data_IF_857658652575
#
_entry.id   IF_857658652575
#
_cell.length_a   1.000
_cell.length_b   1.000
_cell.length_c   1.000
_cell.angle_alpha   90.00
_cell.angle_beta   90.00
_cell.angle_gamma   90.00
#
_symmetry.space_group_name_H-M   'P 1'
#
loop_
_entity.id
_entity.type
_entity.pdbx_description
1 polymer ?
#
# COMPACT_ATOMS: atom_id res chain seq x y z
N UNK A 1 13.20 31.07 11.18
CA UNK A 1 13.60 30.02 10.49
C UNK A 1 13.19 30.69 9.38
N UNK A 2 13.54 30.62 8.38
CA UNK A 2 13.20 31.01 6.96
C UNK A 2 11.73 30.53 6.57
N UNK A 3 10.86 31.38 5.50
CA UNK A 3 9.72 30.60 5.06
C UNK A 3 10.11 29.95 4.02
N UNK A 4 10.02 28.92 3.83
CA UNK A 4 10.06 28.74 2.27
C UNK A 4 8.76 28.80 1.36
N UNK A 5 8.95 29.46 0.40
CA UNK A 5 7.78 29.96 -0.28
C UNK A 5 7.00 28.60 -1.59
N UNK A 6 6.06 28.05 -1.34
CA UNK A 6 5.48 27.16 -2.50
C UNK A 6 5.13 28.11 -3.85
N UNK A 7 5.21 29.18 -3.95
CA UNK A 7 5.01 29.30 -5.08
C UNK A 7 6.45 29.28 -5.87
N UNK A 8 7.57 29.72 -5.07
CA UNK A 8 8.69 28.62 -6.17
C UNK A 8 9.22 28.22 -6.20
N UNK A 9 8.76 27.08 -4.94
CA UNK A 9 9.37 25.55 -5.07
C UNK A 9 8.80 24.74 -6.18
N UNK A 10 7.77 24.76 -6.72
CA UNK A 10 6.94 23.58 -7.71
C UNK A 10 7.03 23.94 -8.90
N UNK A 11 8.05 24.03 -9.57
CA UNK A 11 8.58 24.14 -10.87
C UNK A 11 7.58 23.08 -12.25
N UNK A 12 7.10 22.22 -11.73
CA UNK A 12 6.26 21.43 -12.68
C UNK A 12 4.86 20.22 -11.81
N UNK A 13 3.78 20.30 -12.20
CA UNK A 13 2.84 19.81 -11.88
C UNK A 13 2.51 18.36 -12.27
N UNK A 14 2.94 18.27 -13.74
CA UNK A 14 2.58 16.76 -13.64
C UNK A 14 3.45 15.73 -13.83
N UNK A 15 4.50 15.95 -13.00
CA UNK A 15 5.66 14.80 -12.53
C UNK A 15 5.77 15.02 -11.32
N UNK A 16 6.02 13.90 -10.09
CA UNK A 16 6.71 14.17 -8.92
C UNK A 16 8.43 14.13 -9.17
N UNK A 17 8.95 13.97 -9.93
CA UNK A 17 10.14 14.23 -10.05
C UNK A 17 10.30 15.05 -10.64
N UNK A 18 9.80 16.23 -10.94
CA UNK A 18 9.98 17.53 -11.86
C UNK A 18 9.23 18.44 -11.00
N UNK A 19 8.38 18.31 -10.69
CA UNK A 19 7.70 18.66 -9.45
C UNK A 19 8.24 19.03 -8.02
N UNK A 20 7.81 18.20 -7.14
CA UNK A 20 8.30 17.88 -5.72
C UNK A 20 9.75 17.42 -5.34
N UNK A 21 10.20 16.39 -6.03
CA UNK A 21 11.70 16.33 -5.91
C UNK A 21 12.34 17.46 -5.42
N UNK A 22 12.85 18.40 -6.24
CA UNK A 22 13.48 19.65 -5.88
C UNK A 22 12.85 20.55 -5.08
N UNK A 23 11.65 20.72 -4.54
CA UNK A 23 11.58 20.74 -3.14
C UNK A 23 11.94 20.19 -1.71
N UNK A 24 11.99 19.06 -1.62
CA UNK A 24 12.44 18.01 -1.10
C UNK A 24 14.10 18.32 -0.41
N UNK A 25 14.64 19.04 -1.48
CA UNK A 25 15.96 19.16 -1.57
C UNK A 25 16.45 19.95 -0.40
N UNK A 26 15.85 21.18 -0.18
CA UNK A 26 15.75 21.95 0.85
C UNK A 26 15.38 20.90 2.77
N UNK A 27 16.41 21.09 3.38
CA UNK A 27 16.44 20.98 4.64
C UNK A 27 15.37 20.82 4.94
N UNK A 28 15.01 21.86 5.35
CA UNK A 28 14.13 22.29 6.70
C UNK A 28 12.23 21.60 6.20
N UNK A 29 12.19 21.83 4.69
CA UNK A 29 10.90 20.88 4.00
C UNK A 29 11.36 19.53 4.12
N UNK A 30 12.23 18.90 3.78
CA UNK A 30 12.93 17.51 4.02
C UNK A 30 12.18 17.00 5.28
N UNK A 31 12.67 17.66 6.41
CA UNK A 31 12.82 17.48 7.56
C UNK A 31 10.96 17.60 8.51
N UNK A 32 10.49 18.35 7.85
CA UNK A 32 8.93 18.25 8.17
C UNK A 32 8.07 17.47 7.54
N UNK A 33 8.49 17.26 5.85
CA UNK A 33 7.50 16.12 5.34
C UNK A 33 8.14 14.74 5.62
N UNK A 34 9.22 14.47 6.06
CA UNK A 34 10.19 13.17 6.49
C UNK A 34 9.18 12.69 7.68
N UNK A 35 8.80 13.77 8.59
CA UNK A 35 8.17 12.90 10.05
C UNK A 35 6.81 12.89 9.68
N UNK A 36 5.69 13.61 9.01
CA UNK A 36 4.67 13.23 8.19
C UNK A 36 4.55 11.61 7.18
N UNK A 37 5.79 11.56 6.68
CA UNK A 37 5.87 10.60 5.97
C UNK A 37 6.27 9.06 6.58
N UNK A 38 6.87 9.31 7.54
CA UNK A 38 7.19 8.64 8.34
C UNK A 38 6.42 7.68 8.94
N UNK A 39 5.27 8.63 9.68
CA UNK A 39 4.15 8.16 10.57
C UNK A 39 3.32 6.96 9.60
N UNK A 40 3.24 7.44 8.16
CA UNK A 40 2.74 6.60 6.99
C UNK A 40 3.25 5.52 6.76
N UNK A 41 4.51 5.18 7.43
CA UNK A 41 4.84 3.54 6.96
C UNK A 41 5.32 2.74 5.91
N UNK A 42 4.90 3.39 4.59
CA UNK A 42 4.85 3.17 3.05
C UNK A 42 5.36 1.92 3.40
N UNK A 43 6.95 1.62 3.38
CA UNK A 43 7.77 1.23 3.18
C UNK A 43 7.81 -0.23 3.40
N UNK A 44 7.10 -0.74 5.17
CA UNK A 44 6.52 -1.80 5.67
C UNK A 44 5.33 -2.27 4.58
N UNK A 45 4.81 -1.78 4.25
CA UNK A 45 3.17 -1.79 3.57
C UNK A 45 3.80 -3.01 2.32
N UNK A 46 4.91 -2.16 1.69
CA UNK A 46 5.20 -2.47 0.29
C UNK A 46 5.88 -3.89 0.52
N UNK A 47 6.67 -3.93 1.42
CA UNK A 47 7.41 -4.83 1.91
C UNK A 47 6.29 -6.18 2.66
N UNK A 48 5.63 -5.87 3.38
CA UNK A 48 4.74 -7.16 3.47
C UNK A 48 3.61 -7.39 2.21
N UNK A 49 3.65 -6.26 1.27
CA UNK A 49 3.09 -7.04 0.02
C UNK A 49 4.13 -8.23 -0.51
N UNK A 50 5.10 -7.76 -1.22
CA UNK A 50 6.56 -8.05 -1.90
C UNK A 50 6.47 -9.58 -0.46
N UNK A 51 6.41 -9.88 0.38
CA UNK A 51 6.27 -11.25 1.38
C UNK A 51 5.51 -11.59 0.92
N UNK A 52 4.09 -11.33 1.19
CA UNK A 52 3.18 -12.09 0.67
C UNK A 52 2.79 -12.52 -0.92
N UNK A 53 3.73 -11.91 -1.31
CA UNK A 53 3.88 -13.05 -3.03
C UNK A 53 4.66 -14.11 -3.20
N UNK A 54 5.67 -14.00 -2.22
CA UNK A 54 6.80 -14.85 -2.14
C UNK A 54 6.25 -16.15 -1.26
N UNK A 55 5.62 -15.96 -0.23
CA UNK A 55 4.71 -16.76 0.66
C UNK A 55 3.67 -17.68 0.04
N UNK A 56 2.99 -16.77 -1.15
CA UNK A 56 1.90 -17.43 -1.88
C UNK A 56 2.76 -18.90 -3.08
N UNK A 57 4.03 -18.11 -3.55
CA UNK A 57 5.20 -18.85 -4.01
C UNK A 57 5.52 -20.24 -3.30
N UNK A 58 5.52 -20.24 -2.26
CA UNK A 58 5.71 -21.36 -1.39
C UNK A 58 5.14 -22.58 -1.27
N UNK A 59 3.38 -21.36 -0.56
CA UNK A 59 2.12 -22.28 -0.80
C UNK A 59 2.01 -22.97 -2.27
N UNK A 60 2.09 -22.48 -3.31
CA UNK A 60 1.80 -23.07 -4.54
C UNK A 60 2.77 -24.79 -4.62
N UNK A 61 4.15 -24.57 -4.17
CA UNK A 61 5.15 -25.38 -4.23
C UNK A 61 4.51 -26.51 -3.52
N UNK A 62 4.78 -25.83 -2.07
CA UNK A 62 4.31 -27.08 -1.17
C UNK A 62 2.99 -27.89 -1.37
N UNK A 63 1.96 -27.18 -2.15
CA UNK A 63 0.72 -27.82 -2.35
C UNK A 63 0.62 -28.83 -4.08
N UNK A 64 1.78 -28.91 -4.31
CA UNK A 64 1.58 -29.38 -5.30
C UNK A 64 1.21 -30.94 -5.32
N UNK A 65 0.99 -31.26 -6.04
CA UNK A 65 0.32 -33.18 -5.70
C UNK A 65 -0.51 -33.19 -4.93
N UNK A 66 -1.18 -32.24 -4.15
CA UNK A 66 -2.23 -32.07 -3.47
C UNK A 66 -3.65 -31.69 -3.71
N UNK A 67 -4.87 -32.15 -3.24
CA UNK A 67 -6.07 -31.87 -3.76
C UNK A 67 -6.16 -30.25 -3.34
N UNK A 68 -5.34 -29.02 -2.36
CA UNK A 68 -5.25 -28.10 -2.29
C UNK A 68 -4.56 -27.27 -3.40
N UNK A 69 -3.94 -27.62 -4.37
CA UNK A 69 -3.06 -27.02 -5.17
C UNK A 69 -3.86 -25.82 -6.06
N UNK A 70 -5.20 -26.10 -6.52
CA UNK A 70 -5.75 -25.55 -7.51
C UNK A 70 -6.59 -24.22 -6.59
N UNK A 71 -6.87 -24.38 -5.40
CA UNK A 71 -7.19 -23.23 -4.49
C UNK A 71 -6.24 -22.22 -4.20
N UNK A 72 -4.64 -22.97 -4.44
CA UNK A 72 -3.58 -22.08 -4.19
C UNK A 72 -3.36 -21.05 -5.16
N UNK A 73 -3.88 -21.89 -6.52
CA UNK A 73 -3.69 -21.72 -7.45
C UNK A 73 -4.74 -20.05 -7.92
N UNK A 74 -5.59 -20.47 -7.11
CA UNK A 74 -7.04 -19.64 -7.26
C UNK A 74 -6.83 -18.29 -6.24
N UNK A 75 -5.73 -18.41 -5.20
CA UNK A 75 -5.33 -17.27 -4.36
C UNK A 75 -4.43 -16.55 -4.70
N UNK A 76 -3.29 -16.84 -5.79
CA UNK A 76 -2.33 -16.17 -6.34
C UNK A 76 -2.84 -15.11 -7.60
N UNK A 77 -4.17 -16.14 -8.13
CA UNK A 77 -5.09 -14.89 -9.26
C UNK A 77 -5.38 -13.79 -8.75
N UNK A 78 -6.06 -14.43 -7.34
CA UNK A 78 -6.84 -13.12 -6.76
C UNK A 78 -6.00 -11.92 -5.95
N UNK A 79 -4.55 -12.78 -5.48
CA UNK A 79 -3.72 -11.53 -4.92
C UNK A 79 -3.13 -10.54 -6.40
N UNK A 80 -2.94 -10.99 -7.58
CA UNK A 80 -2.87 -10.45 -8.48
C UNK A 80 -3.55 -9.16 -8.71
N UNK A 81 -5.05 -9.37 -8.42
CA UNK A 81 -5.98 -8.74 -8.91
C UNK A 81 -5.77 -8.00 -7.53
N UNK A 82 -5.45 -8.23 -6.59
CA UNK A 82 -5.14 -7.14 -5.15
C UNK A 82 -4.40 -5.88 -5.30
N UNK A 83 -2.58 -7.07 -5.95
CA UNK A 83 -1.87 -5.79 -6.64
C UNK A 83 -2.18 -4.76 -7.42
N UNK A 84 -2.46 -5.10 -8.46
CA UNK A 84 -3.23 -4.08 -9.46
C UNK A 84 -4.17 -3.32 -8.64
N UNK A 85 -4.65 -3.44 -8.04
CA UNK A 85 -5.51 -2.52 -7.13
C UNK A 85 -4.78 -1.26 -6.54
N UNK A 86 -3.81 -2.11 -5.64
CA UNK A 86 -2.29 -1.37 -4.88
C UNK A 86 -1.83 -0.14 -5.78
N UNK A 87 -1.80 -0.80 -7.36
CA UNK A 87 -1.12 -0.19 -8.31
C UNK A 87 -1.80 1.36 -8.91
N UNK A 88 -3.49 0.75 -8.88
CA UNK A 88 -4.48 2.05 -9.19
C UNK A 88 -4.78 2.93 -8.08
N UNK A 89 -4.56 2.94 -6.92
CA UNK A 89 -4.75 3.28 -5.35
C UNK A 89 -3.43 4.45 -5.22
N UNK A 90 -2.90 4.04 -5.48
CA UNK A 90 -1.23 4.85 -5.77
C UNK A 90 -0.58 5.44 -6.65
N UNK A 91 -1.47 5.18 -7.75
CA UNK A 91 -1.22 6.32 -8.73
C UNK A 91 -2.73 7.23 -8.71
N UNK A 92 -3.41 7.03 -8.16
CA UNK A 92 -4.41 8.20 -8.15
C UNK A 92 -4.31 8.55 -7.00
N UNK A 93 -3.99 8.17 -5.89
CA UNK A 93 -3.48 8.92 -4.82
C UNK A 93 -2.02 9.89 -5.13
N UNK A 94 -1.26 9.40 -5.96
CA UNK A 94 0.07 10.55 -6.58
C UNK A 94 -0.40 11.28 -6.94
N UNK A 95 -1.38 11.56 -8.14
CA UNK A 95 -1.91 12.70 -9.08
C UNK A 95 -2.76 13.96 -8.05
N UNK A 96 -3.68 12.90 -7.58
CA UNK A 96 -4.60 13.80 -6.22
C UNK A 96 -3.52 14.76 -5.41
N UNK A 97 -2.64 14.04 -4.93
CA UNK A 97 -1.94 14.81 -4.47
C UNK A 97 -0.70 15.95 -5.00
N UNK A 98 -0.66 15.53 -6.10
CA UNK A 98 0.02 16.30 -7.10
C UNK A 98 -0.90 17.52 -7.31
N UNK A 99 -2.03 17.19 -7.86
CA UNK A 99 -3.23 18.49 -8.03
C UNK A 99 -3.24 19.10 -6.50
N UNK A 100 -3.88 18.65 -5.32
CA UNK A 100 -3.69 19.43 -4.05
C UNK A 100 -2.53 20.49 -4.40
N UNK A 101 -1.30 19.87 -4.02
CA UNK A 101 -0.17 20.65 -4.40
C UNK A 101 -0.37 22.21 -5.61
N UNK A 102 -0.78 21.89 -7.04
CA UNK A 102 -0.89 23.06 -7.50
C UNK A 102 -2.22 23.59 -6.99
N UNK A 103 -3.02 23.30 -6.16
CA UNK A 103 -4.02 24.11 -6.05
C UNK A 103 -3.37 25.19 -4.73
N UNK A 104 -2.58 24.94 -3.80
CA UNK A 104 -1.96 25.46 -3.02
C UNK A 104 -0.72 26.47 -3.31
N UNK A 105 -0.25 26.22 -4.56
CA UNK A 105 0.74 26.91 -5.34
C UNK A 105 -0.09 28.06 -5.79
N UNK A 106 -1.30 27.80 -6.24
CA UNK A 106 -2.34 29.04 -7.46
C UNK A 106 -3.15 29.86 -6.15
N UNK A 107 -3.54 29.01 -5.06
CA UNK A 107 -3.53 29.92 -4.08
C UNK A 107 -2.58 30.57 -3.47
N UNK A 108 -1.49 30.60 -2.68
CA UNK A 108 -0.34 31.57 -2.47
C UNK A 108 -0.15 32.42 -3.34
N UNK A 109 -0.30 32.24 -4.86
CA UNK A 109 0.09 32.85 -5.59
C UNK A 109 -1.16 34.37 -5.73
N UNK A 110 -2.70 33.74 -6.02
CA UNK A 110 -3.41 34.87 -5.40
C UNK A 110 -3.72 35.77 -4.43
N UNK A 111 -3.32 34.70 -3.18
CA UNK A 111 -2.99 35.75 -1.91
C UNK A 111 -2.08 36.78 -2.10
N UNK A 112 -0.89 36.50 -2.72
CA UNK A 112 -0.09 37.84 -2.84
C UNK A 112 -0.47 39.14 -3.76
N UNK A 113 -1.49 38.77 -4.42
CA UNK A 113 -1.71 39.65 -5.92
C UNK A 113 -3.46 40.29 -5.12
N UNK A 114 -3.68 39.54 -3.83
CA UNK A 114 -4.67 40.30 -3.48
C UNK A 114 -6.05 39.76 -3.82
N UNK A 115 -6.07 39.11 -4.87
CA UNK A 115 -7.05 38.15 -5.35
C UNK A 115 -7.69 36.73 -4.56
N UNK A 116 -8.35 37.26 -3.22
CA UNK A 116 -8.89 36.58 -2.09
C UNK A 116 -10.27 35.48 -2.83
N UNK A 117 -10.89 36.36 -3.19
CA UNK A 117 -12.20 35.19 -3.55
C UNK A 117 -11.53 33.67 -4.71
N UNK A 118 -10.54 34.31 -5.56
CA UNK A 118 -9.92 32.94 -6.42
C UNK A 118 -9.06 32.07 -5.55
N UNK A 119 -8.24 32.52 -4.31
CA UNK A 119 -7.55 32.07 -3.20
C UNK A 119 -8.47 30.75 -2.36
N UNK A 120 -9.60 31.50 -2.30
CA UNK A 120 -10.62 30.41 -1.51
C UNK A 120 -11.39 29.72 -2.08
N UNK A 121 -11.89 30.33 -3.84
CA UNK A 121 -12.48 28.94 -4.38
C UNK A 121 -11.12 27.42 -4.89
N UNK A 122 -10.04 28.22 -4.91
CA UNK A 122 -8.77 27.30 -4.71
C UNK A 122 -8.80 25.93 -3.77
N UNK A 123 -9.11 26.64 -3.11
CA UNK A 123 -9.00 26.45 -1.85
C UNK A 123 -10.49 25.02 -1.29
N UNK A 124 -11.34 25.61 -1.83
CA UNK A 124 -12.45 24.81 -1.89
C UNK A 124 -12.55 23.74 -2.55
N UNK A 125 -11.62 23.12 -3.44
CA UNK A 125 -10.83 22.15 -4.09
C UNK A 125 -10.52 21.01 -2.90
N UNK A 126 -10.00 21.60 -2.26
CA UNK A 126 -8.91 20.38 -1.28
C UNK A 126 -9.64 19.34 -0.89
N UNK A 127 -10.94 19.61 -0.34
CA UNK A 127 -11.70 18.50 0.41
C UNK A 127 -12.56 17.43 -0.78
N UNK A 128 -12.47 17.83 -1.74
CA UNK A 128 -13.48 16.69 -3.18
C UNK A 128 -11.70 16.19 -3.21
N UNK A 129 -10.50 16.27 -3.51
CA UNK A 129 -9.44 15.54 -3.79
C UNK A 129 -9.36 14.76 -2.71
N UNK A 130 -9.19 15.39 -1.35
CA UNK A 130 -9.22 14.56 -0.14
C UNK A 130 -10.17 13.45 0.31
N UNK A 131 -11.05 13.81 -0.38
CA UNK A 131 -12.40 12.97 -0.65
C UNK A 131 -12.56 11.42 -1.53
N UNK A 132 -11.82 12.20 -2.78
CA UNK A 132 -11.42 11.42 -3.88
C UNK A 132 -10.42 10.11 -3.33
N UNK A 133 -9.26 10.75 -2.27
CA UNK A 133 -8.28 9.35 -2.18
C UNK A 133 -9.21 8.66 -1.25
N UNK A 134 -9.66 9.41 -0.34
CA UNK A 134 -10.47 8.24 0.56
C UNK A 134 -11.35 7.09 0.02
N UNK A 135 -12.22 7.73 -0.70
CA UNK A 135 -12.96 6.26 -1.11
C UNK A 135 -12.28 5.51 -2.22
N UNK A 136 -11.46 6.04 -2.76
CA UNK A 136 -10.10 4.89 -3.36
C UNK A 136 -9.07 4.18 -2.07
N UNK A 137 -9.03 4.64 -0.77
CA UNK A 137 -8.76 3.59 0.23
C UNK A 137 -9.66 2.99 0.92
N UNK A 138 -10.92 3.49 0.90
CA UNK A 138 -12.34 2.39 1.01
C UNK A 138 -12.59 1.19 0.28
N UNK A 139 -12.57 1.18 -0.87
CA UNK A 139 -12.37 0.44 -1.54
C UNK A 139 -11.08 -0.67 -1.88
N UNK A 140 -10.06 -0.20 -1.37
CA UNK A 140 -8.58 -0.90 -1.40
C UNK A 140 -8.78 -1.69 0.17
N UNK A 141 -9.61 -1.12 0.94
CA UNK A 141 -9.68 -1.61 1.98
C UNK A 141 -10.01 -2.85 2.34
N UNK A 142 -11.51 -2.68 1.46
CA UNK A 142 -12.62 -3.85 1.01
C UNK A 142 -11.97 -5.07 0.93
N UNK A 143 -11.09 -4.33 -0.62
CA UNK A 143 -10.32 -5.99 -1.40
C UNK A 143 -9.13 -6.64 -0.59
N UNK A 144 -8.71 -5.43 0.36
CA UNK A 144 -7.76 -6.64 1.33
C UNK A 144 -8.51 -7.54 2.17
N UNK A 145 -9.68 -7.00 3.14
CA UNK A 145 -10.43 -7.54 4.26
C UNK A 145 -10.87 -8.62 3.09
N UNK A 146 -11.40 -9.05 2.04
CA UNK A 146 -11.76 -9.69 1.19
C UNK A 146 -10.97 -10.50 0.75
N UNK A 147 -9.83 -10.53 0.42
CA UNK A 147 -8.38 -11.30 0.38
C UNK A 147 -8.18 -12.24 1.65
N UNK A 148 -8.52 -11.23 2.77
CA UNK A 148 -7.72 -11.87 4.03
C UNK A 148 -8.93 -12.70 3.95
N UNK A 149 -10.61 -12.45 4.05
CA UNK A 149 -11.32 -14.03 4.22
C UNK A 149 -11.13 -14.77 3.66
N UNK A 150 -10.64 -15.10 2.30
CA UNK A 150 -10.17 -15.48 1.39
C UNK A 150 -8.91 -16.73 1.81
N UNK A 151 -7.62 -16.04 2.16
CA UNK A 151 -6.85 -16.73 2.77
C UNK A 151 -7.35 -17.57 4.28
N UNK A 152 -8.04 -17.17 4.65
CA UNK A 152 -8.52 -17.94 6.17
C UNK A 152 -9.22 -19.01 5.46
N UNK A 153 -10.24 -18.72 4.59
CA UNK A 153 -11.01 -20.24 3.85
C UNK A 153 -10.19 -21.61 3.28
N UNK A 154 -9.01 -20.92 2.96
CA UNK A 154 -7.78 -21.57 2.58
C UNK A 154 -6.81 -22.29 3.44
N UNK A 155 -7.07 -21.91 4.71
CA UNK A 155 -6.48 -22.30 5.67
C UNK A 155 -7.26 -23.47 6.20
N UNK A 156 -8.56 -23.51 6.42
CA UNK A 156 -9.52 -24.56 6.63
C UNK A 156 -9.61 -25.74 5.55
N UNK A 157 -9.33 -25.20 4.21
CA UNK A 157 -9.18 -26.32 3.03
C UNK A 157 -8.04 -27.44 3.23
N UNK A 158 -7.03 -26.47 4.09
CA UNK A 158 -5.68 -27.38 4.11
C UNK A 158 -5.49 -28.29 5.35
N UNK A 159 -6.12 -27.79 6.03
CA UNK A 159 -6.42 -28.37 7.37
C UNK A 159 -7.55 -29.49 7.35
N UNK A 160 -8.65 -29.48 6.43
CA UNK A 160 -9.13 -30.66 5.96
C UNK A 160 -8.41 -31.85 4.98
N UNK A 161 -7.35 -31.35 4.39
CA UNK A 161 -6.28 -32.32 3.43
C UNK A 161 -5.57 -33.06 4.27
N UNK A 162 -4.93 -31.94 5.74
CA UNK A 162 -4.20 -32.68 6.34
C UNK A 162 -5.13 -33.70 7.55
N UNK A 163 -6.21 -33.38 7.51
CA UNK A 163 -7.02 -34.11 8.15
C UNK A 163 -7.16 -35.86 7.50
N UNK A 164 -7.69 -35.54 6.45
CA UNK A 164 -7.88 -36.66 5.65
C UNK A 164 -6.39 -38.13 5.22
N UNK A 165 -5.16 -36.94 5.13
CA UNK A 165 -3.89 -37.93 5.08
C UNK A 165 -3.91 -38.53 6.13
N UNK A 166 -4.25 -38.04 7.42
CA UNK A 166 -3.82 -38.71 8.50
C UNK A 166 -4.71 -39.48 8.73
N UNK A 167 -6.07 -39.55 8.43
CA UNK A 167 -7.02 -40.61 8.26
C UNK A 167 -6.59 -41.97 7.36
N UNK A 168 -5.79 -41.28 6.33
CA UNK A 168 -5.85 -42.56 5.43
C UNK A 168 -4.24 -43.06 6.16
N UNK A 169 -3.53 -42.63 6.59
CA UNK A 169 -2.36 -43.19 6.99
C UNK A 169 -2.65 -43.85 8.27
N UNK A 170 -3.60 -43.92 8.97
CA UNK A 170 -4.09 -45.06 9.55
C UNK A 170 -4.12 -46.15 9.18
N UNK A 171 -4.95 -46.23 8.30
CA UNK A 171 -5.85 -47.57 7.55
C UNK A 171 -4.61 -47.91 6.53
N UNK A 172 -3.29 -47.38 6.13
CA UNK A 172 -2.60 -47.18 5.48
C UNK A 172 -1.35 -49.20 5.66
N UNK A 173 -0.35 -49.34 4.90
CA UNK A 173 0.50 -50.45 4.73
C UNK A 173 1.61 -49.61 5.15
N UNK A 174 2.64 -50.29 5.72
CA UNK A 174 3.98 -49.74 5.84
C UNK A 174 5.03 -49.23 4.38
N UNK A 175 4.23 -49.82 3.46
CA UNK A 175 5.15 -49.24 2.47
C UNK A 175 4.24 -47.88 2.27
N UNK A 176 3.15 -47.33 1.99
CA UNK A 176 2.40 -45.84 1.76
C UNK A 176 2.88 -44.89 2.57
N UNK A 177 2.98 -45.42 3.90
CA UNK A 177 3.38 -44.60 5.66
C UNK A 177 4.17 -43.18 4.82
N UNK A 178 5.39 -43.60 4.09
CA UNK A 178 6.27 -42.55 3.73
C UNK A 178 6.15 -41.61 3.27
N UNK A 179 4.87 -42.02 2.29
CA UNK A 179 4.46 -40.58 1.15
C UNK A 179 3.43 -40.34 1.73
N UNK A 180 2.74 -40.69 2.79
CA UNK A 180 1.54 -40.13 3.49
C UNK A 180 2.30 -38.91 4.38
N UNK A 181 3.18 -39.39 5.51
CA UNK A 181 4.22 -38.52 6.60
C UNK A 181 4.77 -37.89 5.76
N UNK A 182 5.03 -38.12 4.24
CA UNK A 182 5.78 -36.49 3.31
C UNK A 182 4.50 -35.56 2.71
N UNK A 183 3.47 -36.30 2.70
CA UNK A 183 2.39 -35.01 2.06
C UNK A 183 1.71 -34.52 3.62
N UNK A 184 1.24 -35.00 4.57
CA UNK A 184 1.12 -34.41 6.01
C UNK A 184 2.17 -33.14 6.00
N UNK A 185 3.56 -33.55 6.47
CA UNK A 185 4.79 -32.39 6.37
C UNK A 185 4.64 -31.57 5.35
N UNK A 186 4.39 -31.33 3.57
CA UNK A 186 3.94 -30.82 3.09
C UNK A 186 3.00 -29.77 3.29
N UNK A 187 1.71 -30.22 3.64
CA UNK A 187 0.47 -29.18 4.03
C UNK A 187 0.52 -28.59 5.33
N UNK A 188 1.54 -29.22 6.13
CA UNK A 188 1.54 -28.60 7.86
C UNK A 188 2.61 -27.19 7.20
N UNK A 189 3.19 -27.12 6.18
CA UNK A 189 4.31 -26.29 5.55
C UNK A 189 3.83 -25.26 5.29
N UNK A 190 2.61 -25.11 3.91
CA UNK A 190 1.70 -25.03 3.42
C UNK A 190 0.63 -23.78 4.32
N UNK A 191 0.04 -24.82 5.69
CA UNK A 191 -0.59 -24.23 6.50
C UNK A 191 0.28 -22.93 7.42
N UNK A 192 1.39 -23.81 7.90
CA UNK A 192 2.77 -21.76 8.34
C UNK A 192 2.41 -20.94 7.60
N UNK A 193 2.85 -21.20 6.21
CA UNK A 193 3.17 -20.19 5.25
C UNK A 193 1.72 -19.49 4.85
N UNK A 194 0.68 -19.90 4.84
CA UNK A 194 -1.10 -18.80 4.81
C UNK A 194 -1.21 -18.01 6.14
N UNK A 195 -0.55 -19.20 7.44
CA UNK A 195 -0.72 -18.26 8.92
C UNK A 195 0.23 -17.14 8.83
N UNK A 196 1.16 -16.88 8.13
CA UNK A 196 2.01 -15.78 8.43
C UNK A 196 1.93 -14.72 7.07
N UNK A 197 1.48 -15.47 5.89
CA UNK A 197 0.76 -14.29 5.25
C UNK A 197 -0.66 -13.69 5.46
N UNK A 198 -1.49 -14.65 6.11
CA UNK A 198 -2.22 -13.76 7.01
C UNK A 198 -2.03 -12.45 7.90
N UNK A 199 -1.05 -12.55 8.89
CA UNK A 199 -0.43 -11.63 9.71
C UNK A 199 -0.07 -10.39 8.87
N UNK A 200 0.57 -10.94 7.79
CA UNK A 200 1.31 -10.18 7.29
C UNK A 200 0.56 -9.18 6.44
N UNK A 201 -0.51 -9.50 5.99
CA UNK A 201 -2.13 -9.01 5.45
C UNK A 201 -2.91 -7.80 6.20
N UNK A 202 -3.14 -8.59 7.64
CA UNK A 202 -3.12 -7.55 8.73
C UNK A 202 -2.50 -6.53 8.68
N UNK A 203 -1.29 -6.52 8.54
CA UNK A 203 -0.28 -5.14 8.71
C UNK A 203 -0.67 -4.57 7.52
N UNK A 204 -0.67 -5.03 6.20
CA UNK A 204 -1.28 -4.20 5.03
C UNK A 204 -2.91 -3.65 5.29
N UNK A 205 -3.45 -4.37 5.87
CA UNK A 205 -5.28 -3.81 6.30
C UNK A 205 -4.97 -2.67 7.04
N UNK A 206 -4.60 -2.58 8.12
CA UNK A 206 -3.98 -1.44 9.13
C UNK A 206 -3.54 -0.23 8.50
N UNK A 207 -2.74 -0.33 7.91
CA UNK A 207 -2.27 0.69 6.69
C UNK A 207 -3.02 1.26 5.90
N UNK A 208 -3.84 0.44 5.11
CA UNK A 208 -4.85 1.27 4.75
C UNK A 208 -5.96 1.70 5.34
N UNK A 209 -6.27 1.03 6.17
CA UNK A 209 -7.33 1.97 6.93
C UNK A 209 -6.41 3.06 8.17
N UNK A 210 -5.31 3.30 8.25
CA UNK A 210 -4.57 4.20 8.82
C UNK A 210 -5.00 5.85 7.64
N UNK A 211 -4.26 5.22 6.45
CA UNK A 211 -4.32 5.46 5.41
C UNK A 211 -5.52 6.74 4.70
N UNK A 212 -6.64 5.57 4.56
CA UNK A 212 -7.82 6.41 4.74
C UNK A 212 -8.14 7.31 6.07
N UNK A 213 -8.25 6.95 7.09
CA UNK A 213 -8.55 8.08 8.10
C UNK A 213 -8.08 9.63 8.28
N UNK A 214 -6.26 9.67 7.65
CA UNK A 214 -5.88 10.31 7.30
C UNK A 214 -5.99 11.50 6.19
N UNK A 215 -7.24 10.39 5.01
CA UNK A 215 -7.70 11.39 3.69
C UNK A 215 -8.69 11.81 4.33
N UNK A 216 -9.92 11.21 5.39
CA UNK A 216 -10.70 11.58 5.82
C UNK A 216 -10.63 12.66 6.63
N UNK A 217 -9.63 12.76 7.54
CA UNK A 217 -9.60 14.22 8.04
C UNK A 217 -9.03 15.49 7.30
N UNK A 218 -8.30 15.23 6.11
CA UNK A 218 -7.84 16.47 4.85
C UNK A 218 -8.98 16.46 4.34
N UNK A 219 -10.13 15.80 4.52
CA UNK A 219 -11.49 16.20 3.57
C UNK A 219 -12.31 17.21 4.32
N UNK A 220 -12.08 16.52 6.36
CA UNK A 220 -13.39 17.49 6.65
C UNK A 220 -12.72 19.22 6.62
N UNK A 221 -13.75 20.61 6.19
CA UNK A 221 -13.37 21.46 6.18
C UNK A 221 -12.22 21.92 7.14
N UNK A 222 -11.07 22.52 6.60
CA UNK A 222 -9.91 22.81 7.64
C UNK A 222 -10.62 24.76 8.21
N UNK A 223 -11.12 24.33 9.59
CA UNK A 223 -11.80 25.53 10.16
C UNK A 223 -10.71 26.58 10.12
N UNK A 224 -9.77 26.29 10.55
CA UNK A 224 -8.67 27.31 10.87
C UNK A 224 -7.89 27.89 8.89
N UNK A 225 -8.06 27.31 7.97
CA UNK A 225 -7.95 27.86 7.08
C UNK A 225 -9.31 28.86 6.70
N UNK A 226 -10.47 28.66 6.81
CA UNK A 226 -11.55 29.25 6.40
C UNK A 226 -11.52 30.45 7.58
N UNK A 227 -11.10 30.46 8.44
CA UNK A 227 -11.19 31.32 9.23
C UNK A 227 -9.86 32.33 8.95
N UNK A 228 -9.04 31.44 8.78
CA UNK A 228 -8.03 32.94 7.82
C UNK A 228 -8.15 33.61 6.69
N UNK A 229 -8.39 32.58 6.07
CA UNK A 229 -8.89 33.15 4.73
C UNK A 229 -10.09 34.32 4.96
N UNK A 230 -10.96 34.44 5.67
CA UNK A 230 -12.15 35.68 6.45
C UNK A 230 -10.91 36.62 7.60
N UNK A 231 -10.14 36.62 8.18
CA UNK A 231 -9.13 37.54 8.07
C UNK A 231 -8.09 37.74 7.40
N UNK A 232 -7.65 37.64 6.64
CA UNK A 232 -7.21 37.95 5.36
C UNK A 232 -7.91 39.18 4.85
N UNK A 233 -9.14 38.64 4.43
CA UNK A 233 -9.58 40.15 4.26
C UNK A 233 -10.03 41.41 5.53
N UNK A 234 -8.99 41.20 6.29
CA UNK A 234 -8.98 42.14 8.02
C UNK A 234 -7.09 42.44 7.77
N UNK A 235 -6.34 42.24 6.59
CA UNK A 235 -4.83 42.62 6.78
C UNK A 235 -4.01 41.70 7.23
N UNK A 236 -4.23 40.36 7.83
CA UNK A 236 -3.32 39.70 8.43
C UNK A 236 -3.30 38.29 7.81
N UNK A 237 -2.92 38.66 6.29
CA UNK A 237 -2.45 37.37 5.86
C UNK A 237 -1.15 36.12 6.08
N UNK A 238 -0.58 36.78 7.03
CA UNK A 238 0.66 35.93 7.94
C UNK A 238 -0.12 34.54 8.32
N UNK A 239 -1.08 34.49 8.77
CA UNK A 239 -2.01 33.57 10.17
C UNK A 239 -2.37 32.32 8.16
N UNK A 240 -2.62 32.93 7.58
CA UNK A 240 -3.61 32.35 6.38
C UNK A 240 -2.43 31.19 5.60
N UNK A 241 -1.34 32.18 5.38
CA UNK A 241 -0.01 31.46 5.00
C UNK A 241 0.71 30.48 5.84
N UNK A 242 0.47 30.38 7.41
CA UNK A 242 0.97 29.75 8.13
C UNK A 242 0.32 28.37 8.30
N UNK A 243 -1.20 28.23 8.18
CA UNK A 243 -2.23 27.21 7.87
C UNK A 243 -2.06 26.46 6.84
N UNK A 244 -1.72 27.26 5.88
CA UNK A 244 -1.47 26.69 4.32
C UNK A 244 -0.15 26.31 4.27
N UNK A 245 0.75 26.28 5.25
CA UNK A 245 1.98 25.94 4.41
C UNK A 245 2.06 24.43 5.44
N UNK A 246 1.29 24.25 6.43
CA UNK A 246 1.14 23.47 7.22
C UNK A 246 0.27 22.39 6.56
N UNK A 247 -0.66 22.31 6.19
CA UNK A 247 -1.47 21.21 5.10
C UNK A 247 -0.55 21.04 3.68
N UNK A 248 0.45 22.03 3.04
CA UNK A 248 1.09 22.11 2.34
C UNK A 248 1.90 20.90 2.50
N UNK A 249 2.53 20.85 4.02
CA UNK A 249 3.66 20.14 3.86
C UNK A 249 2.78 18.28 4.27
N UNK A 250 1.64 18.47 4.98
CA UNK A 250 0.80 17.06 4.65
C UNK A 250 0.85 16.49 3.63
N UNK A 251 0.10 17.12 2.33
CA UNK A 251 0.17 16.84 0.67
C UNK A 251 1.66 16.56 0.41
N UNK A 252 2.60 16.92 0.46
CA UNK A 252 4.00 16.70 0.33
C UNK A 252 4.52 15.20 1.03
N UNK A 253 3.94 15.36 1.71
CA UNK A 253 4.39 13.82 2.13
C UNK A 253 3.20 12.74 1.55
N UNK A 254 2.36 13.01 1.21
CA UNK A 254 1.69 11.84 0.44
C UNK A 254 1.64 11.91 -0.97
N UNK A 255 2.13 13.08 -1.63
CA UNK A 255 2.76 12.95 -2.67
C UNK A 255 4.05 11.92 -2.67
N UNK A 256 5.34 12.42 -1.84
CA UNK A 256 6.54 11.50 -1.45
C UNK A 256 6.43 9.68 -1.23
N UNK A 257 5.26 9.70 -0.43
CA UNK A 257 4.96 8.43 -0.23
C UNK A 257 4.02 7.75 -0.81
N UNK A 258 3.32 8.12 -1.68
CA UNK A 258 2.60 7.49 -3.04
C UNK A 258 3.28 7.36 -4.02
N UNK A 259 4.57 8.39 -4.78
CA UNK A 259 5.86 7.95 -5.52
C UNK A 259 6.15 6.79 -4.83
N UNK A 260 6.49 6.79 -3.91
CA UNK A 260 7.13 5.88 -3.19
C UNK A 260 6.62 4.28 -3.83
N UNK A 261 5.72 4.07 -3.09
CA UNK A 261 4.01 3.28 -3.43
C UNK A 261 4.50 2.67 -4.97
N UNK A 262 4.32 3.85 -5.90
CA UNK A 262 3.90 3.41 -7.19
C UNK A 262 5.50 2.89 -7.34
N UNK A 263 6.76 3.24 -7.60
CA UNK A 263 7.40 2.49 -7.88
C UNK A 263 7.74 1.03 -7.00
N UNK A 264 7.90 0.46 -5.47
CA UNK A 264 7.37 -0.41 -4.65
C UNK A 264 7.04 -1.16 -5.37
N UNK A 265 5.06 -0.92 -5.80
CA UNK A 265 4.12 -1.50 -5.94
C UNK A 265 5.02 -2.45 -7.82
N UNK A 266 5.84 -1.37 -8.89
CA UNK A 266 5.69 -2.32 -9.71
C UNK A 266 6.92 -3.60 -9.67
N UNK A 267 7.53 -3.39 -8.21
CA UNK A 267 8.38 -4.37 -7.91
C UNK A 267 7.47 -6.12 -7.74
N UNK A 268 6.77 -5.43 -6.94
CA UNK A 268 5.37 -6.85 -6.70
C UNK A 268 4.81 -7.28 -7.46
N UNK A 269 4.11 -6.00 -8.61
CA UNK A 269 3.64 -6.58 -9.72
C UNK A 269 4.35 -7.32 -10.44
N UNK A 270 5.32 -6.98 -10.68
CA UNK A 270 6.33 -8.15 -11.46
C UNK A 270 7.32 -9.34 -10.51
N UNK A 271 6.89 -9.69 -9.78
CA UNK A 271 6.73 -10.21 -9.43
C UNK A 271 5.92 -11.07 -8.72
N UNK A 272 4.53 -10.88 -8.67
CA UNK A 272 3.87 -11.89 -9.32
C UNK A 272 3.58 -12.10 -10.58
N UNK A 273 3.63 -11.47 -11.79
CA UNK A 273 3.78 -11.69 -13.16
C UNK A 273 4.65 -13.59 -12.99
N UNK A 274 6.12 -12.98 -12.82
CA UNK A 274 7.28 -13.89 -12.65
C UNK A 274 6.23 -15.36 -11.90
N UNK A 275 5.67 -15.45 -10.98
CA UNK A 275 5.21 -16.34 -10.08
C UNK A 275 4.08 -17.08 -11.01
N UNK A 276 2.86 -15.96 -11.73
CA UNK A 276 2.39 -16.78 -12.70
C UNK A 276 2.19 -17.22 -13.81
N UNK A 277 3.52 -17.03 -14.86
CA UNK A 277 4.04 -17.26 -15.68
C UNK A 277 5.36 -18.07 -15.85
N UNK A 278 5.58 -18.55 -13.94
CA UNK A 278 6.39 -19.63 -14.25
C UNK A 278 5.93 -20.81 -13.81
N UNK A 279 4.77 -21.33 -13.26
CA UNK A 279 4.16 -21.81 -12.36
C UNK A 279 4.59 -23.39 -12.41
N UNK A 280 5.50 -24.05 -11.72
CA UNK A 280 6.01 -25.07 -12.00
C UNK A 280 5.24 -26.35 -12.07
N UNK A 281 6.64 -26.84 -13.16
CA UNK A 281 6.22 -28.61 -12.91
C UNK A 281 7.02 -28.93 -11.51
N UNK A 282 6.63 -30.20 -11.06
CA UNK A 282 7.37 -30.93 -9.95
C UNK A 282 8.86 -30.76 -9.64
N UNK A 283 9.37 -30.97 -10.68
CA UNK A 283 10.96 -30.83 -10.43
C UNK A 283 11.57 -29.11 -9.91
N UNK A 284 11.28 -28.30 -10.71
CA UNK A 284 11.34 -27.14 -10.49
C UNK A 284 10.94 -26.54 -8.91
N UNK A 285 9.86 -26.99 -8.43
CA UNK A 285 9.23 -26.69 -7.17
C UNK A 285 9.78 -26.55 -5.86
N UNK A 286 10.50 -27.74 -5.93
CA UNK A 286 11.67 -28.58 -4.73
C UNK A 286 12.44 -27.39 -4.85
N UNK A 287 13.18 -27.20 -5.85
CA UNK A 287 14.57 -26.05 -5.91
C UNK A 287 14.43 -24.91 -5.19
N UNK A 288 12.74 -24.41 -6.29
CA UNK A 288 12.50 -23.15 -5.64
C UNK A 288 11.94 -22.83 -4.25
N UNK A 289 11.48 -23.79 -3.78
CA UNK A 289 11.60 -23.93 -2.29
C UNK A 289 12.50 -23.50 -1.24
N UNK A 290 13.21 -24.33 -1.48
CA UNK A 290 14.57 -24.22 -0.82
C UNK A 290 15.16 -23.14 -0.67
N UNK A 291 15.33 -22.13 -1.99
CA UNK A 291 15.62 -20.97 -1.89
C UNK A 291 14.68 -20.12 -1.21
N UNK A 292 13.58 -20.48 -1.13
CA UNK A 292 12.41 -19.10 -1.05
C UNK A 292 12.48 -19.78 0.52
N UNK A 293 12.53 -20.74 0.98
CA UNK A 293 12.41 -20.48 2.89
C UNK A 293 13.98 -20.05 3.12
N UNK A 294 15.09 -20.43 2.34
CA UNK A 294 16.18 -19.40 3.14
C UNK A 294 16.18 -18.03 3.11
N UNK A 295 15.38 -17.46 2.05
CA UNK A 295 15.12 -15.91 2.07
C UNK A 295 14.05 -15.25 3.18
N UNK A 296 12.52 -16.43 3.68
CA UNK A 296 11.57 -16.02 4.28
C UNK A 296 12.84 -15.90 5.85
N UNK A 297 13.45 -17.12 5.86
CA UNK A 297 14.46 -17.00 7.03
C UNK A 297 15.47 -16.28 7.41
N UNK A 298 16.13 -15.52 6.70
CA UNK A 298 16.94 -14.32 6.70
C UNK A 298 16.64 -13.26 7.12
N UNK A 299 14.90 -12.73 6.93
CA UNK A 299 14.50 -11.88 8.05
C UNK A 299 15.27 -10.48 7.56
N UNK A 300 15.08 -9.72 6.09
CA UNK A 300 15.30 -9.27 5.65
C UNK A 300 14.09 -8.51 5.18
#
# INVERSE_FOLDING_TARGET
>A
MAFVDPTRALASFTEYKTGVEPVLADADVRNKVGAVANDLQVQNCIQFLDDVARLLECAIALSYDHQCHASMLSLAIQYQTLVDAFCRASSTHLQTSMEALKHFKLTFFSLRKHEIDDARSLLAALPSLAARSEGMNSSLLDQVTDFLRDVNARLQVVNAAINAVMRDMVLAKREDRAAHEYAVMSLERTMKVLGIMKAKLENVRCYVAMSKDRCCTMAEPNTGLKTGLQLATSQRPDMVVKAMTQDWYEWLALAKTNDASVRGMDGVRTAMHRILSTLPTAAPASDRLAKLMQHLQSGH
#
